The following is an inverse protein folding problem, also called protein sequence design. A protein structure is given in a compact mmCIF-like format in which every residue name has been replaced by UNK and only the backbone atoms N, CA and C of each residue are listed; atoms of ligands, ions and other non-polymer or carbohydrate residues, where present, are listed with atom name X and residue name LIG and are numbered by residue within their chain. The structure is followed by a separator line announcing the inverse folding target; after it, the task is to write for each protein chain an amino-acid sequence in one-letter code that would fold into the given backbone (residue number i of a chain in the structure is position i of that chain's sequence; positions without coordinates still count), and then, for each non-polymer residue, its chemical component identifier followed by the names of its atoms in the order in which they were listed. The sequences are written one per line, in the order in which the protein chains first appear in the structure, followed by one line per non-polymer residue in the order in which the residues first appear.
data_IF_930668719885
#
_entry.id   IF_930668719885
#
_cell.length_a   1.000
_cell.length_b   1.000
_cell.length_c   1.000
_cell.angle_alpha   90.00
_cell.angle_beta   90.00
_cell.angle_gamma   90.00
#
_symmetry.space_group_name_H-M   'P 1'
#
loop_
_entity.id
_entity.type
_entity.pdbx_description
1 polymer ?
#
# COMPACT_ATOMS: atom_id res chain seq x y z
N UNK A 1 -25.87 40.50 5.71
CA UNK A 1 -25.86 39.90 4.34
C UNK A 1 -24.70 39.52 4.03
N UNK A 2 -23.76 38.76 4.57
CA UNK A 2 -22.19 38.26 4.69
C UNK A 2 -21.86 37.27 3.35
N UNK A 3 -21.54 38.41 2.34
CA UNK A 3 -21.20 38.05 0.62
C UNK A 3 -19.85 37.07 1.01
N UNK A 4 -19.62 36.12 0.72
CA UNK A 4 -18.47 34.66 1.09
C UNK A 4 -17.38 35.39 -0.38
N UNK A 5 -16.26 35.60 -0.36
CA UNK A 5 -15.58 36.33 -0.98
C UNK A 5 -15.24 34.49 -2.43
N UNK A 6 -15.24 34.56 -3.22
CA UNK A 6 -14.44 33.49 -4.25
C UNK A 6 -13.38 33.26 -4.02
N UNK A 7 -12.62 32.14 -3.93
CA UNK A 7 -12.11 31.50 -3.45
C UNK A 7 -11.50 31.06 -4.92
N UNK A 8 -10.00 30.94 -5.43
CA UNK A 8 -9.84 30.86 -6.90
C UNK A 8 -9.62 29.08 -6.80
N UNK A 9 -10.20 28.81 -7.89
CA UNK A 9 -10.89 27.18 -8.21
C UNK A 9 -9.16 26.61 -8.45
N UNK A 10 -9.18 25.32 -8.14
CA UNK A 10 -7.98 24.43 -8.41
C UNK A 10 -7.43 24.56 -9.84
N UNK A 11 -8.10 24.93 -10.81
CA UNK A 11 -7.34 25.34 -12.08
C UNK A 11 -6.62 26.47 -12.21
N UNK A 12 -6.78 27.74 -11.39
CA UNK A 12 -5.87 28.94 -11.17
C UNK A 12 -4.35 28.46 -10.61
N UNK A 13 -4.65 27.43 -9.68
CA UNK A 13 -3.31 27.13 -8.93
C UNK A 13 -1.88 26.32 -9.82
N UNK A 14 -3.04 25.45 -10.89
CA UNK A 14 -1.88 25.17 -11.26
C UNK A 14 -1.84 25.18 -12.45
N UNK A 15 -2.14 26.16 -12.75
CA UNK A 15 -1.67 27.09 -14.21
C UNK A 15 -0.32 27.06 -14.75
N UNK A 16 0.00 26.64 -15.30
CA UNK A 16 1.69 26.27 -15.69
C UNK A 16 2.01 27.94 -16.46
N UNK A 17 2.63 28.79 -16.15
CA UNK A 17 3.36 30.00 -16.91
C UNK A 17 4.24 30.14 -17.84
N UNK A 18 4.50 28.41 -18.35
CA UNK A 18 5.14 28.36 -19.30
C UNK A 18 4.46 28.97 -20.71
N UNK A 19 5.36 29.68 -21.15
CA UNK A 19 4.70 30.10 -22.89
C UNK A 19 4.77 28.36 -23.78
N UNK A 20 3.44 28.37 -24.40
CA UNK A 20 3.13 27.02 -24.95
C UNK A 20 3.84 27.31 -26.35
N UNK A 21 4.76 26.56 -26.76
CA UNK A 21 5.06 26.20 -28.59
C UNK A 21 3.31 26.53 -29.23
N UNK A 22 3.29 27.63 -30.07
CA UNK A 22 2.05 27.67 -31.22
C UNK A 22 1.79 26.49 -31.61
N UNK A 23 0.77 25.57 -31.05
CA UNK A 23 0.50 23.95 -32.08
C UNK A 23 -0.38 24.72 -33.58
N UNK A 24 0.52 24.50 -34.73
CA UNK A 24 -0.50 24.45 -35.98
C UNK A 24 -1.23 23.46 -36.18
N UNK A 25 -2.46 24.15 -36.05
CA UNK A 25 -3.49 23.07 -36.39
C UNK A 25 -3.41 22.55 -37.57
N UNK A 26 -3.80 21.25 -38.00
CA UNK A 26 -4.04 20.63 -39.46
C UNK A 26 -5.73 20.82 -39.83
N UNK A 27 -5.93 21.03 -41.04
CA UNK A 27 -7.30 21.63 -41.70
C UNK A 27 -7.90 20.59 -41.50
N UNK A 28 -9.35 21.36 -41.43
CA UNK A 28 -10.63 20.81 -41.64
C UNK A 28 -10.97 19.43 -42.18
N UNK A 29 -11.34 18.59 -41.73
CA UNK A 29 -11.91 16.95 -42.03
C UNK A 29 -13.50 17.44 -41.11
N UNK A 30 -14.81 17.65 -41.94
CA UNK A 30 -15.64 17.38 -41.33
C UNK A 30 -16.50 15.67 -41.59
N UNK A 31 -16.63 15.28 -40.34
CA UNK A 31 -16.81 13.62 -40.94
C UNK A 31 -17.61 12.86 -39.78
N UNK A 32 -18.61 13.59 -39.15
CA UNK A 32 -19.55 12.51 -38.24
C UNK A 32 -20.29 11.78 -38.44
N UNK A 33 -19.35 10.40 -38.04
CA UNK A 33 -20.37 8.86 -38.33
C UNK A 33 -19.58 7.81 -37.29
N UNK A 34 -20.32 7.38 -36.03
CA UNK A 34 -19.67 6.46 -35.86
C UNK A 34 -20.40 5.30 -35.71
N UNK A 35 -20.04 4.17 -36.28
CA UNK A 35 -20.31 2.44 -35.42
C UNK A 35 -19.48 1.32 -35.38
N UNK A 36 -18.72 0.73 -34.37
CA UNK A 36 -18.96 -0.59 -34.34
C UNK A 36 -18.12 -0.97 -35.28
N UNK A 37 -17.07 -1.68 -35.63
CA UNK A 37 -16.56 -3.20 -36.57
C UNK A 37 -14.88 -2.62 -36.21
N UNK A 38 -14.86 -3.98 -35.72
CA UNK A 38 -14.18 -5.23 -35.40
C UNK A 38 -12.31 -5.00 -36.12
N UNK A 39 -12.06 -5.98 -35.22
CA UNK A 39 -10.96 -6.74 -35.59
C UNK A 39 -9.59 -6.68 -36.13
N UNK A 40 -8.41 -6.65 -35.25
CA UNK A 40 -7.39 -7.21 -35.59
C UNK A 40 -6.60 -6.90 -36.41
N UNK A 41 -5.41 -6.31 -36.13
CA UNK A 41 -3.83 -6.54 -36.51
C UNK A 41 -2.61 -5.89 -36.55
N UNK A 42 -1.59 -6.28 -36.13
CA UNK A 42 -0.04 -5.32 -35.12
C UNK A 42 0.55 -4.54 -36.12
N UNK A 43 1.30 -3.15 -35.45
CA UNK A 43 2.01 -2.48 -35.73
C UNK A 43 3.31 -2.72 -35.24
N UNK A 44 4.23 -3.44 -35.78
CA UNK A 44 5.78 -3.74 -35.01
C UNK A 44 6.94 -2.33 -35.85
N UNK A 45 7.33 -1.50 -35.10
CA UNK A 45 8.53 -0.62 -34.73
C UNK A 45 9.01 -0.52 -33.66
N UNK A 46 10.36 -1.04 -33.97
CA UNK A 46 11.52 -1.01 -33.02
C UNK A 46 11.63 0.92 -32.85
N UNK A 47 12.91 1.03 -31.81
CA UNK A 47 13.61 0.75 -30.71
C UNK A 47 13.91 1.88 -29.69
N UNK A 48 14.51 1.76 -28.91
CA UNK A 48 16.04 1.86 -28.29
C UNK A 48 16.26 1.90 -26.99
N UNK A 49 16.90 1.03 -26.35
CA UNK A 49 17.88 1.28 -24.73
C UNK A 49 17.54 2.24 -23.52
N UNK A 50 17.35 1.32 -22.73
CA UNK A 50 17.59 1.77 -21.37
C UNK A 50 17.71 0.39 -20.74
N UNK A 51 19.06 0.07 -19.90
CA UNK A 51 19.59 -0.73 -19.13
C UNK A 51 19.33 -1.66 -18.83
N UNK A 52 19.84 -2.87 -18.28
CA UNK A 52 19.55 -4.11 -18.05
C UNK A 52 19.98 -4.27 -16.44
N UNK A 53 20.20 -2.93 -15.78
CA UNK A 53 20.90 -3.20 -14.20
C UNK A 53 20.06 -3.06 -13.16
N UNK A 54 18.80 -3.12 -13.54
CA UNK A 54 18.21 -3.04 -11.90
C UNK A 54 17.51 -4.56 -11.92
N UNK A 55 18.03 -5.23 -11.31
CA UNK A 55 18.19 -6.12 -10.45
C UNK A 55 17.01 -5.79 -9.60
N UNK A 56 15.62 -6.05 -10.29
CA UNK A 56 14.52 -5.98 -9.41
C UNK A 56 14.43 -6.88 -8.59
N UNK A 57 14.11 -5.46 -6.99
CA UNK A 57 14.26 -6.57 -5.96
C UNK A 57 13.26 -7.62 -6.55
N UNK A 58 13.19 -8.71 -6.21
CA UNK A 58 12.10 -9.35 -6.41
C UNK A 58 11.42 -9.43 -4.92
N UNK A 59 10.74 -8.30 -5.15
CA UNK A 59 9.27 -7.87 -4.08
C UNK A 59 8.63 -9.45 -3.62
N UNK A 60 9.03 -9.80 -2.36
CA UNK A 60 8.13 -11.46 -1.81
C UNK A 60 6.90 -10.99 -2.39
N UNK A 61 6.36 -11.80 -3.24
CA UNK A 61 4.74 -11.23 -3.26
C UNK A 61 3.57 -10.84 -2.22
N UNK A 62 3.05 -9.80 -2.84
CA UNK A 62 1.67 -9.63 -2.03
C UNK A 62 0.92 -10.82 -1.55
N UNK A 63 0.84 -11.87 -0.50
CA UNK A 63 -0.07 -13.04 -0.90
C UNK A 63 -1.30 -12.23 -0.93
N UNK A 64 -2.23 -12.90 -1.23
CA UNK A 64 -3.67 -12.37 -1.16
C UNK A 64 -4.36 -13.49 0.19
N UNK A 65 -4.72 -12.03 1.40
CA UNK A 65 -5.63 -12.31 2.07
C UNK A 65 -7.24 -12.51 1.91
N UNK A 66 -7.78 -13.43 2.01
CA UNK A 66 -9.26 -13.15 1.90
C UNK A 66 -9.77 -12.43 2.45
N UNK A 67 -9.50 -12.73 4.41
CA UNK A 67 -10.00 -11.72 5.53
C UNK A 67 -9.04 -11.13 5.86
N UNK A 68 -9.70 -9.55 6.31
CA UNK A 68 -8.78 -8.61 7.39
C UNK A 68 -9.38 -8.64 8.41
N UNK A 69 -8.89 -8.05 9.58
CA UNK A 69 -9.09 -7.45 10.74
C UNK A 69 -8.37 -6.20 10.61
N UNK A 70 -9.33 -5.63 12.07
CA UNK A 70 -8.48 -3.92 12.56
C UNK A 70 -8.17 -4.14 13.61
N UNK A 71 -6.97 -3.79 14.16
CA UNK A 71 -6.42 -3.61 15.61
C UNK A 71 -6.01 -2.35 15.38
N UNK A 72 -6.65 -2.18 16.87
CA UNK A 72 -5.96 -0.85 17.53
C UNK A 72 -5.33 -0.80 18.37
N UNK A 73 -4.09 -0.10 18.16
CA UNK A 73 -2.69 -0.37 19.21
C UNK A 73 -2.38 0.97 19.42
N UNK A 74 -1.94 1.57 20.95
CA UNK A 74 -1.14 2.42 21.39
C UNK A 74 -0.19 2.97 20.32
N UNK A 75 0.32 4.21 20.78
CA UNK A 75 1.11 4.95 20.23
C UNK A 75 2.62 4.18 20.00
N UNK A 76 2.98 3.78 21.78
CA UNK A 76 4.06 2.75 22.14
C UNK A 76 4.35 1.62 21.42
N UNK A 77 3.09 1.45 21.73
CA UNK A 77 2.88 -0.33 20.44
C UNK A 77 3.36 0.07 19.15
N UNK A 78 3.16 0.64 18.55
CA UNK A 78 3.25 1.21 17.29
C UNK A 78 4.21 1.79 17.06
N UNK A 79 5.20 2.25 17.92
CA UNK A 79 6.59 2.88 18.04
C UNK A 79 7.50 1.74 17.92
N UNK A 80 7.00 1.00 19.26
CA UNK A 80 7.99 -0.47 19.06
C UNK A 80 7.71 -1.49 17.94
N UNK A 81 6.65 -1.50 17.25
CA UNK A 81 6.90 -2.27 15.76
C UNK A 81 7.66 -1.70 14.73
N UNK A 82 7.39 -0.55 14.87
CA UNK A 82 8.38 0.05 13.75
C UNK A 82 9.56 0.10 14.32
N UNK A 83 10.61 -0.05 15.22
CA UNK A 83 11.56 -0.19 15.69
C UNK A 83 11.78 -1.76 15.32
N UNK A 84 11.26 -2.80 15.77
CA UNK A 84 11.22 -3.75 15.35
C UNK A 84 11.58 -4.14 13.83
N UNK A 85 10.42 -3.50 13.35
CA UNK A 85 11.06 -3.74 11.59
C UNK A 85 12.07 -2.96 11.26
N UNK A 86 12.99 -1.99 12.09
CA UNK A 86 14.41 -1.65 11.34
C UNK A 86 15.42 -2.43 11.89
N UNK A 87 14.97 -2.85 13.02
CA UNK A 87 15.77 -3.90 13.55
C UNK A 87 16.09 -5.24 12.83
N UNK A 88 15.00 -5.63 12.29
CA UNK A 88 15.15 -6.82 11.14
C UNK A 88 15.42 -6.45 10.09
N UNK A 89 15.43 -5.60 9.26
CA UNK A 89 16.39 -4.69 7.94
C UNK A 89 17.22 -4.90 8.54
N UNK A 90 18.19 -4.09 9.60
CA UNK A 90 19.36 -3.48 10.32
C UNK A 90 20.44 -4.98 10.42
N UNK A 91 19.91 -5.53 10.93
CA UNK A 91 20.41 -6.69 11.70
C UNK A 91 20.02 -8.40 10.50
N UNK A 92 19.20 -8.23 9.61
CA UNK A 92 18.80 -9.44 9.07
C UNK A 92 18.85 -9.20 7.53
N UNK A 93 18.48 -8.00 6.92
CA UNK A 93 18.30 -7.66 5.54
C UNK A 93 17.28 -8.26 5.28
N UNK A 94 15.93 -8.08 6.21
CA UNK A 94 14.44 -8.75 6.11
C UNK A 94 13.69 -7.29 5.94
N UNK A 95 13.30 -7.13 4.70
CA UNK A 95 12.47 -6.20 4.16
C UNK A 95 11.27 -6.78 4.59
N UNK A 96 10.63 -5.85 5.31
CA UNK A 96 8.83 -6.11 6.11
C UNK A 96 8.04 -5.34 6.39
N UNK A 97 6.93 -5.51 6.23
CA UNK A 97 5.64 -4.32 6.60
C UNK A 97 5.04 -4.86 7.72
N UNK A 98 4.25 -4.20 8.10
CA UNK A 98 3.51 -4.11 9.17
C UNK A 98 2.95 -5.33 9.64
N UNK A 99 2.28 -5.46 8.46
CA UNK A 99 0.74 -6.59 8.74
C UNK A 99 1.87 -8.03 8.79
N UNK A 100 2.73 -8.06 7.97
CA UNK A 100 4.25 -9.45 7.83
C UNK A 100 4.19 -9.44 9.10
N UNK A 101 4.81 -8.28 9.82
CA UNK A 101 5.41 -9.04 11.46
C UNK A 101 3.99 -9.12 12.55
N UNK A 102 2.74 -8.83 12.22
CA UNK A 102 2.17 -9.30 12.78
C UNK A 102 1.18 -10.78 12.72
N UNK A 103 1.14 -10.98 11.22
CA UNK A 103 0.73 -12.19 10.84
C UNK A 103 1.97 -13.11 11.44
N UNK A 104 3.33 -13.06 11.27
CA UNK A 104 3.87 -14.14 11.92
C UNK A 104 3.97 -14.10 13.39
N UNK A 105 4.16 -13.13 13.92
CA UNK A 105 3.70 -13.02 15.47
C UNK A 105 2.00 -14.15 16.09
N UNK A 106 1.25 -14.10 15.19
CA UNK A 106 0.07 -14.46 15.30
C UNK A 106 0.68 -15.92 15.00
N UNK A 107 1.21 -16.25 13.81
CA UNK A 107 1.70 -17.77 13.87
C UNK A 107 2.25 -18.46 14.68
N UNK A 108 3.34 -17.49 15.34
CA UNK A 108 4.11 -18.21 16.31
C UNK A 108 3.58 -18.22 17.45
N UNK A 109 2.45 -17.40 18.11
CA UNK A 109 1.37 -17.52 19.05
C UNK A 109 0.21 -19.17 19.11
N UNK A 110 -0.42 -18.50 17.54
CA UNK A 110 -1.37 -20.34 17.15
C UNK A 110 -0.51 -21.75 17.70
N UNK A 111 0.89 -21.35 16.94
CA UNK A 111 1.52 -23.06 17.17
C UNK A 111 2.08 -23.19 18.52
N UNK A 112 2.35 -21.91 19.25
CA UNK A 112 2.07 -21.89 20.91
C UNK A 112 1.54 -23.10 21.18
N UNK A 113 -0.11 -22.59 21.20
CA UNK A 113 -1.24 -22.93 21.57
C UNK A 113 -1.52 -24.38 21.29
N UNK A 114 -0.83 -24.71 19.84
CA UNK A 114 -1.82 -26.14 19.24
C UNK A 114 -0.24 -27.19 20.11
N UNK A 115 0.69 -26.61 20.29
CA UNK A 115 1.96 -27.46 20.71
C UNK A 115 1.78 -27.69 22.34
N UNK A 116 1.17 -26.44 23.13
CA UNK A 116 1.61 -26.86 24.62
C UNK A 116 0.26 -26.35 25.16
N UNK A 117 -1.04 -26.17 24.40
CA UNK A 117 -2.43 -26.28 25.44
C UNK A 117 -2.84 -24.76 26.10
N UNK A 118 -2.95 -25.43 27.32
CA UNK A 118 -3.42 -24.84 28.35
C UNK A 118 -2.37 -23.94 28.91
N UNK A 119 -0.91 -24.81 28.87
CA UNK A 119 0.48 -23.68 29.36
C UNK A 119 1.10 -22.79 28.17
N UNK A 120 0.33 -22.38 27.10
CA UNK A 120 0.85 -21.82 26.23
C UNK A 120 1.17 -20.36 26.51
N UNK A 121 1.86 -19.57 26.05
CA UNK A 121 2.26 -18.37 26.75
C UNK A 121 1.05 -17.51 26.34
N UNK A 122 -0.08 -17.81 25.73
CA UNK A 122 -1.61 -16.98 25.31
C UNK A 122 -2.55 -17.13 26.34
N UNK A 123 -2.78 -18.31 26.90
CA UNK A 123 -3.27 -18.33 27.68
C UNK A 123 -2.71 -18.21 29.08
N UNK A 124 -1.64 -18.00 29.32
CA UNK A 124 -1.36 -17.73 30.61
C UNK A 124 -1.26 -16.19 30.54
N UNK A 125 -1.45 -15.55 29.53
CA UNK A 125 -1.06 -13.95 29.47
C UNK A 125 -2.63 -13.69 29.30
N UNK A 126 -3.56 -14.57 28.90
CA UNK A 126 -5.02 -13.80 28.96
C UNK A 126 -5.87 -14.09 30.26
N UNK A 127 -4.65 -15.02 31.11
CA UNK A 127 -5.51 -15.35 32.37
C UNK A 127 -5.36 -14.32 33.51
N UNK A 128 -3.98 -14.15 33.39
CA UNK A 128 -3.26 -12.89 34.33
C UNK A 128 -4.15 -11.33 33.85
N UNK A 129 -4.66 -11.39 32.71
CA UNK A 129 -5.61 -9.91 32.66
C UNK A 129 -6.62 -9.90 33.23
N UNK A 130 -7.38 -11.11 32.93
CA UNK A 130 -8.51 -11.22 33.04
C UNK A 130 -8.56 -11.10 34.85
N UNK A 131 -7.76 -11.72 35.62
CA UNK A 131 -7.52 -11.45 36.65
C UNK A 131 -7.23 -10.23 37.57
N UNK A 132 -6.73 -9.51 36.85
CA UNK A 132 -7.22 -7.76 37.20
C UNK A 132 -8.30 -7.12 36.88
N UNK A 133 -9.33 -7.79 36.03
CA UNK A 133 -10.30 -6.84 35.35
C UNK A 133 -11.63 -7.60 36.58
N UNK A 134 -11.37 -8.36 37.42
CA UNK A 134 -12.02 -9.19 38.49
C UNK A 134 -11.66 -8.07 40.18
N UNK A 135 -10.72 -7.65 39.95
CA UNK A 135 -10.26 -6.56 40.99
C UNK A 135 -11.12 -5.08 41.61
N UNK A 136 -11.42 -4.91 40.26
CA UNK A 136 -11.94 -3.20 39.67
C UNK A 136 -14.02 -3.46 40.08
#
# INVERSE_FOLDING_TARGET
MSRRAPLPGAAELFRSTSPAPRREPPPDDDGWFDPAQKTSQPSTRQAQHSDPAARGRRGTGRQKHDSKITVYVSQDELLALEHARLALRATHGLVVDRGRVVREAIAVLLADLDASGEDSVLVRRLRLEHGQDDER
#
